data_IF_215944412663
#
_entry.id   IF_215944412663
#
_cell.length_a   1.000
_cell.length_b   1.000
_cell.length_c   1.000
_cell.angle_alpha   90.00
_cell.angle_beta   90.00
_cell.angle_gamma   90.00
#
_symmetry.space_group_name_H-M   'P 1'
#
loop_
_entity.id
_entity.type
_entity.pdbx_description
1 polymer ?
#
# COMPACT_ATOMS: atom_id res chain seq x y z
N UNK A 1 -1.33 17.86 18.52
CA UNK A 1 -2.58 18.15 17.54
C UNK A 1 -2.67 16.72 17.40
N UNK A 2 -4.01 16.21 17.69
CA UNK A 2 -4.63 14.57 17.54
C UNK A 2 -4.92 14.50 15.54
N UNK A 3 -4.02 13.98 15.13
CA UNK A 3 -4.15 13.83 13.77
C UNK A 3 -5.19 12.34 13.73
N UNK A 4 -6.02 12.51 13.96
CA UNK A 4 -7.48 11.29 13.64
C UNK A 4 -7.18 10.34 12.47
N UNK A 5 -6.57 9.69 12.22
CA UNK A 5 -6.87 8.29 11.10
C UNK A 5 -7.40 7.22 12.07
N UNK A 6 -8.61 6.67 10.47
CA UNK A 6 -9.41 5.52 11.10
C UNK A 6 -8.93 4.25 10.28
N UNK A 7 -9.10 3.01 10.62
CA UNK A 7 -9.04 2.05 9.85
C UNK A 7 -9.93 1.76 9.72
N UNK A 8 -10.47 1.17 8.22
CA UNK A 8 -11.81 0.83 7.55
C UNK A 8 -11.78 -0.93 8.23
N UNK A 9 -13.13 -1.00 8.42
CA UNK A 9 -13.70 -2.31 9.30
C UNK A 9 -15.23 -2.85 8.26
N UNK A 10 -15.46 -3.96 8.49
CA UNK A 10 -16.84 -4.26 7.95
C UNK A 10 -17.74 -2.77 8.32
N UNK A 11 -17.76 -2.16 9.58
CA UNK A 11 -18.70 -1.52 10.43
C UNK A 11 -18.81 -0.24 9.70
N UNK A 12 -17.67 -0.06 9.22
CA UNK A 12 -17.62 1.35 8.98
C UNK A 12 -17.55 1.30 7.35
N UNK A 13 -17.21 0.14 6.13
CA UNK A 13 -16.63 0.63 5.21
C UNK A 13 -18.23 1.78 4.28
N UNK A 14 -19.20 1.22 4.64
CA UNK A 14 -19.90 1.83 3.67
C UNK A 14 -19.98 3.04 3.65
N UNK A 15 -19.11 3.98 4.95
CA UNK A 15 -19.03 5.52 5.44
C UNK A 15 -17.94 5.99 5.00
N UNK A 16 -17.26 5.05 4.75
CA UNK A 16 -15.56 5.70 4.65
C UNK A 16 -15.19 5.99 2.70
N UNK A 17 -14.36 6.77 2.56
CA UNK A 17 -14.40 6.98 1.06
C UNK A 17 -12.79 6.19 0.98
N UNK A 18 -13.09 5.35 -0.28
CA UNK A 18 -12.47 4.27 -0.73
C UNK A 18 -11.39 4.10 -1.44
N UNK A 19 -11.00 5.34 -1.99
CA UNK A 19 -10.43 5.26 -3.55
C UNK A 19 -9.61 6.66 -4.08
N UNK A 20 -8.60 6.78 -4.45
CA UNK A 20 -7.86 7.89 -4.52
C UNK A 20 -8.00 8.50 -6.13
N UNK A 21 -8.93 7.77 -6.79
CA UNK A 21 -9.63 8.04 -7.86
C UNK A 21 -10.79 8.44 -7.83
N UNK A 22 -11.24 7.94 -7.34
CA UNK A 22 -13.21 8.09 -7.63
C UNK A 22 -13.16 9.38 -6.44
N UNK A 23 -13.62 10.29 -7.05
CA UNK A 23 -13.80 11.57 -6.18
C UNK A 23 -15.26 11.79 -6.27
N UNK A 24 -16.04 11.53 -7.40
CA UNK A 24 -17.55 11.80 -6.89
C UNK A 24 -18.87 11.39 -6.28
N UNK A 25 -19.56 12.58 -6.48
CA UNK A 25 -20.56 12.21 -5.68
C UNK A 25 -22.02 11.46 -5.47
N UNK A 26 -21.93 10.72 -7.23
CA UNK A 26 -22.45 10.25 -8.04
C UNK A 26 -21.94 8.48 -7.21
N UNK A 27 -23.42 7.63 -7.17
CA UNK A 27 -22.74 6.39 -6.87
C UNK A 27 -22.23 5.74 -8.56
N UNK A 28 -21.58 4.77 -7.92
CA UNK A 28 -20.33 4.30 -9.37
C UNK A 28 -20.28 2.87 -9.04
N UNK A 29 -20.17 1.99 -9.91
CA UNK A 29 -20.17 0.61 -10.14
C UNK A 29 -19.03 0.16 -8.80
N UNK A 30 -18.09 0.81 -9.82
CA UNK A 30 -16.58 0.66 -9.19
C UNK A 30 -16.37 0.54 -7.64
N UNK A 31 -16.93 1.72 -7.02
CA UNK A 31 -16.86 1.78 -5.37
C UNK A 31 -17.27 0.49 -4.67
N UNK A 32 -18.74 0.44 -5.20
CA UNK A 32 -19.54 -1.01 -4.70
C UNK A 32 -18.61 -2.05 -5.27
N UNK A 33 -17.73 -2.50 -5.93
CA UNK A 33 -17.42 -3.59 -6.51
C UNK A 33 -15.81 -3.09 -5.35
N UNK A 34 -15.47 -2.44 -5.32
CA UNK A 34 -14.15 -2.62 -4.15
C UNK A 34 -14.61 -2.18 -2.91
N UNK A 35 -15.87 -2.12 -2.19
CA UNK A 35 -16.41 -2.14 -0.92
C UNK A 35 -16.28 -3.97 -1.04
N UNK A 36 -17.26 -4.23 -1.73
CA UNK A 36 -16.98 -6.00 -1.24
C UNK A 36 -15.81 -6.46 -1.49
N UNK A 37 -14.95 -6.11 -2.43
CA UNK A 37 -14.30 -6.68 -2.55
C UNK A 37 -13.23 -6.40 -0.97
N UNK A 38 -13.05 -5.45 -0.89
CA UNK A 38 -12.14 -4.88 1.12
C UNK A 38 -12.76 -5.30 1.60
N UNK A 39 -14.33 -5.83 1.38
CA UNK A 39 -14.78 -5.86 2.69
C UNK A 39 -14.23 -8.09 2.69
N UNK A 40 -14.33 -8.42 1.63
CA UNK A 40 -13.22 -10.03 1.96
C UNK A 40 -12.38 -9.80 2.19
N UNK A 41 -11.39 -9.15 1.75
CA UNK A 41 -9.90 -8.45 1.85
C UNK A 41 -9.68 -8.32 3.76
N UNK A 42 -10.74 -7.78 4.30
CA UNK A 42 -10.34 -7.52 5.51
C UNK A 42 -10.33 -8.81 6.64
N UNK A 43 -10.83 -9.78 6.14
CA UNK A 43 -10.83 -11.20 6.73
C UNK A 43 -8.97 -11.58 6.56
N UNK A 44 -8.34 -11.58 5.84
CA UNK A 44 -7.36 -11.84 5.47
C UNK A 44 -6.42 -11.03 6.10
N UNK A 45 -6.37 -9.95 6.74
CA UNK A 45 -5.24 -9.35 7.44
C UNK A 45 -5.11 -7.97 6.56
N UNK A 46 -6.11 -7.32 5.26
CA UNK A 46 -5.88 -6.61 4.53
C UNK A 46 -6.01 -5.07 5.54
N UNK A 47 -5.02 -3.93 5.56
CA UNK A 47 -5.27 -2.59 5.94
C UNK A 47 -5.45 -1.81 5.19
N UNK A 48 -6.46 -0.68 5.29
CA UNK A 48 -6.97 0.35 4.95
C UNK A 48 -6.54 1.26 5.73
N UNK A 49 -5.98 2.36 6.02
CA UNK A 49 -5.82 3.61 7.11
C UNK A 49 -5.84 4.67 6.40
N UNK A 50 -6.75 5.46 6.85
CA UNK A 50 -7.51 6.98 5.88
C UNK A 50 -7.11 7.81 7.15
N UNK A 51 -7.46 9.25 6.52
CA UNK A 51 -7.28 10.12 7.58
C UNK A 51 -8.96 10.71 7.59
N UNK A 52 -10.07 11.18 8.45
CA UNK A 52 -10.83 10.81 8.93
C UNK A 52 -11.18 12.61 8.91
N UNK A 53 -10.98 12.58 7.45
CA UNK A 53 -11.28 13.75 6.81
C UNK A 53 -12.23 14.07 5.46
N UNK A 54 -12.11 14.90 4.77
CA UNK A 54 -13.01 14.97 3.50
C UNK A 54 -11.23 15.02 2.21
N UNK A 55 -10.44 13.97 2.71
CA UNK A 55 -9.59 14.49 1.92
C UNK A 55 -8.80 13.12 1.47
N UNK A 56 -7.93 13.10 0.40
CA UNK A 56 -6.82 11.83 0.05
C UNK A 56 -6.31 11.39 0.59
N UNK A 57 -6.01 10.80 1.87
CA UNK A 57 -4.68 11.12 2.88
C UNK A 57 -5.23 9.27 3.23
N UNK A 58 -4.60 8.09 2.66
CA UNK A 58 -4.70 6.77 3.28
C UNK A 58 -3.19 6.16 2.89
N UNK A 59 -3.13 5.13 3.54
CA UNK A 59 -2.31 3.82 3.12
C UNK A 59 -3.26 2.66 3.26
N UNK A 60 -2.59 1.68 2.42
CA UNK A 60 -3.81 -0.13 1.98
C UNK A 60 -1.92 -0.79 1.71
N UNK A 61 -2.15 -1.40 2.67
CA UNK A 61 -1.38 -2.80 2.55
C UNK A 61 -1.98 -3.87 3.34
N UNK A 62 -1.41 -5.14 2.98
CA UNK A 62 -1.77 -6.51 3.33
C UNK A 62 -0.62 -7.62 3.42
N UNK A 63 -1.15 -8.93 4.00
CA UNK A 63 0.17 -9.91 3.82
C UNK A 63 0.50 -10.14 2.24
N UNK A 64 1.63 -10.22 2.27
CA UNK A 64 1.88 -10.37 0.62
C UNK A 64 1.32 -11.97 0.11
N UNK A 65 1.05 -12.97 1.25
CA UNK A 65 0.60 -14.06 0.40
C UNK A 65 -0.70 -14.11 0.27
N UNK A 66 -1.45 -12.77 0.54
CA UNK A 66 -3.35 -12.26 0.21
C UNK A 66 -3.27 -11.87 -0.97
N UNK A 67 -2.11 -10.88 -1.48
CA UNK A 67 -1.62 -9.57 -2.41
C UNK A 67 -2.07 -9.80 -3.53
N UNK A 68 -2.08 -11.16 -4.49
CA UNK A 68 -2.16 -11.77 -5.57
C UNK A 68 -1.50 -11.04 -6.64
N UNK A 69 -0.16 -10.72 -5.86
CA UNK A 69 0.93 -9.81 -7.12
C UNK A 69 2.06 -10.73 -7.49
N UNK A 70 2.97 -10.71 -8.53
CA UNK A 70 3.83 -11.62 -8.89
C UNK A 70 5.11 -11.67 -8.15
N UNK A 71 4.96 -11.53 -6.39
CA UNK A 71 6.40 -10.95 -5.70
C UNK A 71 6.04 -12.66 -4.74
N UNK A 72 7.42 -13.27 -5.04
CA UNK A 72 7.85 -14.12 -3.85
C UNK A 72 8.18 -13.66 -2.82
N UNK A 73 7.64 -13.96 -1.61
CA UNK A 73 8.69 -13.78 -0.51
C UNK A 73 7.43 -14.34 0.73
N UNK A 74 8.14 -14.69 2.18
CA UNK A 74 8.04 -15.35 3.65
C UNK A 74 7.53 -14.21 3.82
N UNK A 75 6.19 -13.97 4.65
CA UNK A 75 5.82 -13.40 5.71
C UNK A 75 6.26 -11.94 5.82
N UNK A 76 6.09 -10.91 4.53
CA UNK A 76 6.20 -9.91 4.48
C UNK A 76 4.84 -9.66 4.36
N UNK A 77 4.44 -7.91 4.60
CA UNK A 77 3.36 -6.77 3.97
C UNK A 77 3.78 -6.66 2.72
N UNK A 78 2.90 -6.34 1.63
CA UNK A 78 2.90 -5.95 0.66
C UNK A 78 1.84 -4.46 0.66
N UNK A 79 2.78 -3.26 0.09
CA UNK A 79 2.13 -1.94 0.15
C UNK A 79 1.78 -1.38 -0.88
N UNK A 80 0.08 -1.66 -0.69
CA UNK A 80 -0.47 -0.87 -2.19
C UNK A 80 -0.59 0.14 -2.44
N UNK A 81 -0.32 0.92 -1.57
CA UNK A 81 -0.60 2.31 -2.13
C UNK A 81 -0.36 3.24 -0.61
N UNK A 82 0.11 4.41 -1.26
CA UNK A 82 0.18 5.55 -0.05
C UNK A 82 0.45 6.90 -1.13
N UNK A 83 -0.70 7.94 -0.33
CA UNK A 83 -1.18 8.78 -1.18
C UNK A 83 -1.80 10.03 0.39
N UNK A 84 -1.26 10.93 -0.17
CA UNK A 84 -1.30 12.09 0.59
C UNK A 84 -1.50 13.30 -0.94
N UNK A 85 -2.59 13.48 -1.01
CA UNK A 85 -3.02 14.66 -2.09
C UNK A 85 -3.83 15.69 -1.69
N UNK A 86 -3.84 17.09 -2.11
CA UNK A 86 -4.25 18.23 -2.05
C UNK A 86 -3.49 18.58 -0.82
N UNK A 87 -4.51 20.14 -0.04
CA UNK A 87 -4.21 20.59 1.11
C UNK A 87 -3.59 20.20 2.12
N UNK A 88 -3.48 18.77 2.72
CA UNK A 88 -3.16 17.85 3.88
C UNK A 88 -1.51 17.50 3.43
N UNK A 89 -0.77 17.72 2.39
CA UNK A 89 0.37 17.76 1.98
C UNK A 89 1.26 18.50 2.66
N UNK A 90 2.27 18.36 2.93
CA UNK A 90 3.34 18.69 3.83
C UNK A 90 2.97 18.78 5.65
N UNK A 91 1.80 18.34 6.02
CA UNK A 91 1.35 17.88 7.58
C UNK A 91 2.11 16.65 7.73
N UNK A 92 2.96 15.95 7.58
CA UNK A 92 3.61 14.86 8.27
C UNK A 92 2.79 13.61 8.04
N UNK A 93 1.42 13.57 7.56
CA UNK A 93 0.56 12.11 7.42
C UNK A 93 1.27 11.56 6.61
N UNK A 94 2.20 11.43 5.79
CA UNK A 94 2.62 10.29 4.80
C UNK A 94 3.57 9.68 5.63
N UNK A 95 4.22 10.22 6.74
CA UNK A 95 5.30 10.11 7.29
C UNK A 95 4.65 9.15 8.70
N UNK A 96 3.05 9.91 8.97
CA UNK A 96 2.50 8.92 10.27
C UNK A 96 2.15 7.83 9.86
N UNK A 97 1.53 7.38 8.44
CA UNK A 97 1.15 6.37 7.73
C UNK A 97 2.17 5.07 7.38
N UNK A 98 3.71 5.76 7.11
CA UNK A 98 4.45 4.86 6.74
C UNK A 98 4.98 4.38 7.73
N UNK A 99 4.99 5.08 9.42
CA UNK A 99 6.02 4.35 10.88
C UNK A 99 4.21 3.43 11.34
N UNK A 100 2.90 4.06 10.93
CA UNK A 100 1.91 3.06 11.52
C UNK A 100 2.36 1.49 11.12
N UNK A 101 2.32 1.62 9.45
CA UNK A 101 2.67 0.40 8.42
C UNK A 101 3.63 -0.33 9.17
N UNK A 102 4.91 0.51 9.34
CA UNK A 102 5.80 -0.46 9.57
C UNK A 102 5.95 -0.92 11.26
N UNK A 103 5.62 -0.37 11.95
CA UNK A 103 4.88 -0.61 13.50
C UNK A 103 4.32 -1.94 13.51
N UNK A 104 3.30 -1.77 12.73
CA UNK A 104 2.30 -2.50 12.67
C UNK A 104 3.16 -4.26 11.86
N UNK A 105 4.03 -3.84 10.99
CA UNK A 105 4.30 -5.12 10.58
C UNK A 105 5.72 -5.89 11.80
N UNK A 106 6.12 -5.05 12.14
CA UNK A 106 6.91 -5.38 13.43
C UNK A 106 6.38 -6.10 14.95
N UNK A 107 5.10 -5.44 15.04
CA UNK A 107 4.18 -6.04 16.03
C UNK A 107 3.98 -7.23 15.57
N UNK A 108 3.33 -7.60 14.55
CA UNK A 108 2.85 -8.74 13.97
C UNK A 108 4.26 -9.84 13.71
N UNK A 109 5.56 -9.46 14.18
CA UNK A 109 6.06 -10.52 13.84
C UNK A 109 6.37 -10.37 11.94
N UNK A 110 6.39 -9.38 11.12
CA UNK A 110 6.80 -9.75 9.81
C UNK A 110 8.14 -9.48 9.62
N UNK A 111 8.80 -10.06 8.83
CA UNK A 111 9.97 -10.08 8.21
C UNK A 111 10.53 -8.62 7.48
N UNK A 112 9.43 -8.19 7.09
CA UNK A 112 9.61 -6.74 6.12
C UNK A 112 8.35 -6.21 5.45
N UNK A 113 8.41 -5.35 5.13
CA UNK A 113 7.53 -4.83 3.80
C UNK A 113 8.21 -4.51 2.36
N UNK A 114 7.21 -4.53 1.56
CA UNK A 114 7.77 -4.68 -0.01
C UNK A 114 6.54 -3.75 -0.18
N UNK A 115 7.10 -3.47 -1.66
CA UNK A 115 6.34 -2.99 -2.51
C UNK A 115 7.08 -2.08 -3.76
N UNK A 116 5.77 -2.27 -4.81
CA UNK A 116 5.97 -1.72 -6.18
C UNK A 116 6.73 -0.47 -6.62
N UNK A 117 7.47 -0.20 -7.62
CA UNK A 117 7.91 1.17 -7.57
C UNK A 117 8.51 0.73 -9.15
N UNK A 118 9.08 2.02 -9.99
CA UNK A 118 9.13 1.91 -11.61
C UNK A 118 10.45 2.69 -11.71
N UNK A 119 11.50 2.32 -12.73
CA UNK A 119 12.57 3.35 -12.69
C UNK A 119 12.00 4.66 -13.32
N UNK A 120 10.82 4.83 -14.13
CA UNK A 120 10.07 6.17 -14.38
C UNK A 120 8.51 6.15 -13.60
N UNK A 121 8.77 7.57 -12.95
CA UNK A 121 7.20 7.44 -12.20
C UNK A 121 6.55 6.98 -13.10
N UNK A 122 5.36 6.58 -12.30
CA UNK A 122 4.00 6.19 -13.03
C UNK A 122 3.20 7.22 -11.97
N UNK A 123 1.62 7.40 -12.64
CA UNK A 123 1.11 7.94 -11.63
C UNK A 123 0.12 7.22 -10.64
N UNK A 124 0.40 5.97 -11.16
CA UNK A 124 -0.42 5.00 -9.82
C UNK A 124 0.60 4.29 -9.54
N UNK A 125 1.71 4.52 -9.07
CA UNK A 125 2.92 4.01 -7.75
C UNK A 125 3.02 5.18 -7.00
N UNK A 126 3.20 4.69 -5.97
CA UNK A 126 3.42 5.28 -4.80
C UNK A 126 5.30 5.94 -4.87
N UNK A 127 5.26 7.52 -4.74
CA UNK A 127 7.20 7.72 -4.74
C UNK A 127 7.84 6.84 -3.80
N UNK A 128 8.67 6.25 -4.82
CA UNK A 128 9.42 5.49 -4.51
C UNK A 128 11.38 5.93 -3.50
N UNK A 129 10.64 7.77 -3.64
CA UNK A 129 12.02 8.56 -3.18
C UNK A 129 11.49 8.73 -1.38
N UNK A 130 10.45 8.84 -1.49
CA UNK A 130 9.95 9.09 -0.14
C UNK A 130 9.95 7.55 0.73
N UNK A 131 9.62 5.92 -0.06
CA UNK A 131 10.26 4.88 0.56
C UNK A 131 11.64 5.08 1.13
N UNK A 132 12.16 5.30 0.01
CA UNK A 132 13.81 5.04 0.29
C UNK A 132 14.72 6.15 1.78
N UNK A 133 13.77 6.72 1.71
CA UNK A 133 13.68 7.87 2.94
C UNK A 133 13.68 7.04 4.61
N UNK A 134 12.63 5.30 4.25
CA UNK A 134 12.24 5.05 5.28
C UNK A 134 13.67 3.77 5.53
N UNK A 135 14.38 3.78 4.55
CA UNK A 135 15.09 2.52 4.41
C UNK A 135 14.60 1.54 3.24
N UNK A 136 13.48 1.95 2.58
CA UNK A 136 13.40 0.68 1.39
C UNK A 136 14.47 0.72 0.08
N UNK A 137 15.13 -0.34 -0.25
CA UNK A 137 15.92 -0.07 -0.99
C UNK A 137 15.56 -1.40 -1.96
N UNK A 138 15.65 -0.93 -3.34
CA UNK A 138 15.46 -1.91 -4.66
C UNK A 138 16.35 -3.09 -4.41
N UNK A 139 15.50 -4.69 -4.60
CA UNK A 139 16.02 -5.72 -4.34
C UNK A 139 15.73 -6.30 -5.19
N UNK A 140 15.03 -6.35 -6.67
CA UNK A 140 14.75 -6.76 -7.59
C UNK A 140 14.51 -5.99 -8.70
N UNK A 141 14.55 -6.28 -10.34
CA UNK A 141 13.80 -5.29 -11.21
C UNK A 141 13.52 -6.02 -12.15
N UNK A 142 12.48 -5.82 -13.01
CA UNK A 142 12.16 -6.38 -14.36
C UNK A 142 12.46 -5.73 -15.56
N UNK A 143 12.07 -6.52 -16.91
CA UNK A 143 12.92 -5.89 -17.60
C UNK A 143 11.89 -5.03 -19.05
N UNK A 144 11.11 -4.55 -17.83
CA UNK A 144 10.28 -3.47 -18.59
C UNK A 144 10.29 -2.01 -17.24
N UNK A 145 11.35 -2.33 -16.53
CA UNK A 145 11.47 -0.82 -15.61
C UNK A 145 10.59 -0.92 -14.69
N UNK A 146 9.88 -2.46 -14.02
CA UNK A 146 9.30 -2.20 -12.44
C UNK A 146 10.53 -2.83 -11.76
N UNK A 147 10.15 -2.05 -10.47
CA UNK A 147 10.89 -2.31 -9.29
C UNK A 147 10.57 -3.21 -8.00
N UNK A 148 11.09 -3.50 -7.67
CA UNK A 148 10.69 -4.37 -6.43
C UNK A 148 11.80 -3.71 -5.07
N UNK A 149 10.91 -3.04 -4.27
CA UNK A 149 11.70 -2.41 -3.14
C UNK A 149 10.90 -3.15 -2.06
N UNK A 150 12.24 -3.23 -0.84
CA UNK A 150 11.73 -3.83 0.26
C UNK A 150 12.50 -3.02 1.86
N UNK A 151 11.88 -3.27 2.77
CA UNK A 151 12.33 -2.97 4.51
C UNK A 151 12.37 -4.05 4.78
N UNK A 152 14.34 -4.62 4.80
CA UNK A 152 13.69 -5.52 5.79
C UNK A 152 13.92 -5.95 7.10
N UNK A 153 13.62 -6.96 7.69
CA UNK A 153 13.80 -6.19 9.36
C UNK A 153 14.55 -7.65 10.00
N UNK A 154 14.72 -8.68 8.74
CA UNK A 154 15.43 -9.87 9.66
C UNK A 154 16.32 -10.74 8.32
N UNK A 155 16.83 -9.66 7.20
CA UNK A 155 17.88 -9.60 6.18
C UNK A 155 17.48 -10.70 5.08
N UNK A 156 16.41 -11.30 5.31
CA UNK A 156 15.32 -11.80 3.68
C UNK A 156 15.14 -11.58 2.97
N UNK A 157 14.80 -11.49 1.71
CA UNK A 157 14.45 -10.16 0.55
C UNK A 157 13.30 -11.00 -0.38
N UNK A 158 12.28 -10.49 -0.88
CA UNK A 158 11.37 -10.66 -1.69
C UNK A 158 11.76 -10.72 -2.72
N UNK A 159 11.58 -11.23 -3.95
CA UNK A 159 11.64 -11.36 -5.46
C UNK A 159 10.72 -11.22 -6.26
N UNK A 160 10.72 -10.60 -7.10
CA UNK A 160 9.68 -11.04 -8.36
C UNK A 160 9.20 -12.61 -8.63
N UNK A 161 8.11 -12.83 -8.77
CA UNK A 161 8.22 -14.75 -9.80
C UNK A 161 8.60 -14.48 -11.58
N UNK A 162 8.79 -15.50 -11.60
CA UNK A 162 9.62 -15.15 -13.01
C UNK A 162 9.34 -15.24 -14.22
N UNK A 163 7.74 -15.41 -14.28
CA UNK A 163 6.77 -15.14 -15.17
C UNK A 163 6.98 -13.51 -14.87
N UNK A 164 7.30 -12.43 -14.21
CA UNK A 164 6.78 -11.39 -14.01
C UNK A 164 8.23 -10.82 -14.45
N UNK A 165 9.87 -11.06 -14.44
CA UNK A 165 10.65 -10.48 -15.43
C UNK A 165 10.60 -10.86 -16.78
N UNK A 166 10.16 -12.15 -17.00
CA UNK A 166 10.21 -11.84 -18.63
C UNK A 166 9.09 -10.87 -18.98
N UNK A 167 9.64 -10.71 -20.32
CA UNK A 167 8.92 -9.52 -21.03
C UNK A 167 8.09 -10.39 -21.89
N UNK A 168 7.00 -11.33 -21.33
CA UNK A 168 5.91 -11.91 -22.58
C UNK A 168 5.13 -11.02 -23.12
N UNK A 169 5.70 -10.64 -24.51
CA UNK A 169 4.47 -9.97 -25.21
C UNK A 169 3.50 -11.02 -25.78
#
# INVERSE_FOLDING_TARGET
>A
MNTDFVNLTKENLSDEHLCCIIRSKKPHAGIDAKRQWLSDRLNEGHVFRKLNAKATVFIEYAPLETAWVPIIGDNYYYLYCLWVLGSPKGNGYGRALMEYCLTDAKEKGKSGVCMLGSKKQKNWLSDQSFAKKFGFEVVDATDNGYELLALSFDGTMPKFAQNAKKNEN
#
